data_IF_285196651470
#
_entry.id   IF_285196651470
#
_cell.length_a   1.000
_cell.length_b   1.000
_cell.length_c   1.000
_cell.angle_alpha   90.00
_cell.angle_beta   90.00
_cell.angle_gamma   90.00
#
_symmetry.space_group_name_H-M   'P 1'
#
loop_
_entity.id
_entity.type
_entity.pdbx_description
1 polymer ?
#
# COMPACT_ATOMS: atom_id res chain seq x y z
N UNK A 1 -4.03 10.87 -12.77
CA UNK A 1 -2.58 11.13 -12.63
C UNK A 1 -2.06 9.70 -12.24
N UNK A 2 -2.11 9.19 -10.99
CA UNK A 2 -1.49 8.06 -10.19
C UNK A 2 -2.60 6.73 -9.68
N UNK A 3 -2.85 5.87 -9.98
CA UNK A 3 -2.85 4.41 -9.82
C UNK A 3 -2.06 3.93 -8.28
N UNK A 4 -2.12 3.65 -7.31
CA UNK A 4 -1.88 2.67 -6.47
C UNK A 4 -2.34 1.61 -5.96
N UNK A 5 -2.21 0.23 -6.28
CA UNK A 5 -2.70 -0.72 -6.08
C UNK A 5 -1.53 -1.64 -4.82
N UNK A 6 -2.48 -2.27 -3.95
CA UNK A 6 -1.77 -2.82 -3.14
C UNK A 6 -2.46 -3.81 -2.51
N UNK A 7 -3.54 -4.36 -3.08
CA UNK A 7 -3.91 -5.82 -2.96
C UNK A 7 -4.64 -6.90 -4.96
N UNK A 8 -4.53 -5.82 -5.68
CA UNK A 8 -4.47 -6.24 -6.97
C UNK A 8 -6.37 -6.94 -7.00
N UNK A 9 -7.06 -6.16 -6.40
CA UNK A 9 -8.48 -6.04 -6.19
C UNK A 9 -9.13 -5.79 -8.09
N UNK A 10 -8.57 -4.85 -7.76
CA UNK A 10 -8.79 -4.23 -9.71
C UNK A 10 -7.79 -4.51 -10.79
N UNK A 11 -8.84 -4.68 -11.73
CA UNK A 11 -8.65 -5.17 -13.04
C UNK A 11 -7.26 -4.51 -13.45
N UNK A 12 -6.31 -4.69 -13.98
CA UNK A 12 -4.78 -4.31 -13.95
C UNK A 12 -5.30 -3.70 -16.02
N UNK A 13 -6.35 -3.87 -16.36
CA UNK A 13 -6.24 -3.14 -18.09
C UNK A 13 -7.56 -2.07 -17.89
N UNK A 14 -8.26 -2.19 -17.02
CA UNK A 14 -9.77 -1.18 -16.63
C UNK A 14 -8.38 -0.27 -15.74
N UNK A 15 -7.58 -0.33 -14.91
CA UNK A 15 -6.70 0.59 -13.99
C UNK A 15 -5.85 1.58 -14.90
N UNK A 16 -5.21 0.30 -16.19
CA UNK A 16 -4.31 0.78 -17.15
C UNK A 16 -5.43 1.98 -18.31
N UNK A 17 -6.80 1.38 -18.29
CA UNK A 17 -7.72 2.32 -18.89
C UNK A 17 -8.02 3.91 -18.58
N UNK A 18 -7.90 3.76 -17.48
CA UNK A 18 -9.28 4.80 -16.77
C UNK A 18 -7.39 6.13 -16.26
N UNK A 19 -6.62 5.42 -16.51
CA UNK A 19 -5.35 6.11 -16.12
C UNK A 19 -4.93 7.05 -17.12
N UNK A 20 -4.60 8.68 -17.16
CA UNK A 20 -4.26 9.98 -17.59
C UNK A 20 -3.36 9.86 -18.47
N UNK A 21 -2.91 10.22 -19.47
CA UNK A 21 -1.43 10.05 -20.62
C UNK A 21 -0.64 10.55 -19.45
N UNK A 22 0.55 9.74 -19.69
CA UNK A 22 1.61 10.57 -18.60
C UNK A 22 1.60 9.86 -17.11
N UNK A 23 0.41 8.97 -17.04
CA UNK A 23 0.13 8.74 -15.61
C UNK A 23 0.78 7.49 -15.22
N UNK A 24 1.22 7.30 -13.38
CA UNK A 24 1.27 6.22 -13.02
C UNK A 24 0.64 5.38 -12.34
N UNK A 25 0.72 3.95 -12.72
CA UNK A 25 0.39 2.78 -11.81
C UNK A 25 1.47 2.26 -10.91
N UNK A 26 1.17 2.81 -9.80
CA UNK A 26 2.33 1.62 -8.73
C UNK A 26 1.72 0.48 -8.12
N UNK A 27 2.04 -0.19 -8.32
CA UNK A 27 2.26 -1.93 -7.57
C UNK A 27 2.35 -2.80 -6.36
N UNK A 28 2.15 -2.20 -5.27
CA UNK A 28 3.22 -2.31 -3.91
C UNK A 28 2.97 -3.80 -3.30
N UNK A 29 2.32 -4.94 -4.19
CA UNK A 29 2.19 -6.24 -3.79
C UNK A 29 3.22 -7.57 -5.15
N UNK A 30 3.53 -8.32 -4.57
CA UNK A 30 4.56 -9.11 -5.48
C UNK A 30 3.65 -10.35 -6.38
N UNK A 31 1.94 -10.49 -6.30
CA UNK A 31 0.95 -11.26 -6.85
C UNK A 31 1.07 -10.65 -8.29
N UNK A 32 1.02 -9.65 -8.86
CA UNK A 32 0.50 -9.26 -9.98
C UNK A 32 2.19 -9.65 -11.02
N UNK A 33 1.71 -10.79 -11.75
CA UNK A 33 2.18 -11.06 -12.76
C UNK A 33 2.09 -10.01 -13.96
N UNK A 34 2.58 -8.85 -14.18
CA UNK A 34 2.61 -8.37 -15.07
C UNK A 34 2.52 -8.90 -16.46
N UNK A 35 0.98 -9.43 -17.37
CA UNK A 35 1.41 -10.61 -18.46
C UNK A 35 2.39 -10.46 -19.35
N UNK A 36 3.17 -11.44 -19.57
CA UNK A 36 4.21 -11.40 -20.51
C UNK A 36 3.60 -11.43 -21.80
N UNK A 37 2.25 -10.38 -22.49
CA UNK A 37 2.38 -10.32 -23.73
C UNK A 37 2.20 -9.13 -24.28
N UNK A 38 3.49 -8.91 -24.67
CA UNK A 38 4.01 -7.58 -25.57
C UNK A 38 3.23 -6.70 -26.41
N UNK A 39 2.36 -7.57 -27.12
CA UNK A 39 2.03 -6.47 -28.03
C UNK A 39 0.41 -5.95 -28.21
N UNK A 40 0.21 -6.43 -27.19
CA UNK A 40 -1.60 -5.70 -27.88
C UNK A 40 -1.54 -4.44 -26.85
N UNK A 41 -0.75 -4.60 -25.46
CA UNK A 41 -0.98 -3.74 -23.80
C UNK A 41 0.39 -2.82 -24.65
N UNK A 42 1.45 -2.61 -25.23
CA UNK A 42 2.58 -1.54 -26.17
C UNK A 42 1.42 -0.47 -26.26
N UNK A 43 0.71 -0.58 -27.32
CA UNK A 43 0.10 0.43 -27.93
C UNK A 43 -0.89 1.43 -26.58
N UNK A 44 -1.70 0.29 -25.78
CA UNK A 44 -2.48 1.01 -24.48
C UNK A 44 -1.66 2.21 -23.46
N UNK A 45 -0.45 1.30 -23.49
CA UNK A 45 0.81 1.71 -22.62
C UNK A 45 0.87 2.92 -22.69
N UNK A 46 1.15 3.51 -24.10
CA UNK A 46 1.83 4.48 -24.68
C UNK A 46 2.48 5.40 -24.10
N UNK A 47 2.35 6.29 -23.61
CA UNK A 47 3.35 7.16 -22.53
C UNK A 47 2.85 7.02 -20.71
N UNK A 48 2.22 5.98 -20.64
CA UNK A 48 1.80 5.56 -19.04
C UNK A 48 2.91 4.89 -18.80
N UNK A 49 2.99 4.60 -17.51
CA UNK A 49 4.23 3.96 -16.54
C UNK A 49 3.70 2.72 -15.64
N UNK A 50 3.66 1.66 -15.47
CA UNK A 50 3.74 0.65 -14.82
C UNK A 50 5.02 0.32 -13.62
N UNK A 51 4.80 0.74 -12.44
CA UNK A 51 5.74 0.95 -11.72
C UNK A 51 5.13 -0.70 -10.51
N UNK A 52 6.12 -1.40 -10.64
CA UNK A 52 6.29 -2.64 -9.82
C UNK A 52 7.39 -2.81 -8.98
N UNK A 53 7.63 -2.21 -8.05
CA UNK A 53 8.87 -1.88 -7.02
C UNK A 53 8.01 -2.00 -5.58
N UNK A 54 8.46 -3.25 -4.79
CA UNK A 54 8.59 -3.15 -3.43
C UNK A 54 9.42 -1.77 -2.80
N UNK A 55 8.93 -0.87 -1.71
CA UNK A 55 9.39 0.35 -1.18
C UNK A 55 10.92 -0.56 -0.43
N UNK A 56 11.87 -0.16 -0.55
CA UNK A 56 13.06 -0.61 0.32
C UNK A 56 13.03 -0.49 1.72
N UNK A 57 13.56 -0.84 2.61
CA UNK A 57 13.23 -0.57 3.94
C UNK A 57 14.97 0.69 4.43
N UNK A 58 14.77 1.49 3.57
CA UNK A 58 15.49 2.59 3.72
C UNK A 58 15.68 3.69 4.79
N UNK A 59 16.62 3.50 5.63
CA UNK A 59 16.99 4.48 7.02
C UNK A 59 16.17 6.20 6.65
N UNK A 60 16.60 5.93 5.29
CA UNK A 60 16.22 7.81 4.68
C UNK A 60 14.54 7.89 4.79
N UNK A 61 13.77 7.04 4.13
CA UNK A 61 12.92 6.74 3.84
C UNK A 61 11.83 7.21 5.04
N UNK A 62 12.18 6.33 6.24
CA UNK A 62 11.54 6.17 7.50
C UNK A 62 12.14 7.31 8.33
N UNK A 63 13.63 8.08 8.11
CA UNK A 63 13.30 9.76 8.63
C UNK A 63 12.90 10.72 8.19
N UNK A 64 12.16 10.58 6.87
CA UNK A 64 11.56 11.45 5.78
C UNK A 64 9.97 11.16 6.58
N UNK A 65 9.65 10.23 6.84
CA UNK A 65 7.94 10.09 7.19
C UNK A 65 8.24 10.47 9.13
N UNK A 66 9.04 10.22 9.51
CA UNK A 66 8.91 10.75 10.85
C UNK A 66 8.73 12.33 10.76
N UNK A 67 9.88 12.92 9.95
CA UNK A 67 9.37 14.43 9.78
C UNK A 67 7.99 14.58 9.22
N UNK A 68 7.50 14.35 8.58
CA UNK A 68 6.24 14.34 8.22
C UNK A 68 4.89 14.52 8.85
N UNK A 69 5.33 13.23 9.89
CA UNK A 69 4.59 12.66 11.32
C UNK A 69 4.64 14.24 12.25
N UNK A 70 5.76 14.55 12.46
CA UNK A 70 6.46 15.60 13.56
C UNK A 70 5.96 17.20 12.79
N UNK A 71 5.90 17.26 11.27
CA UNK A 71 5.75 18.28 11.01
C UNK A 71 3.38 18.24 10.70
N UNK A 72 2.88 17.61 11.56
CA UNK A 72 1.45 17.33 11.18
C UNK A 72 0.65 17.19 9.58
N UNK A 73 2.02 16.65 8.58
CA UNK A 73 1.60 16.74 7.17
C UNK A 73 1.10 15.05 7.38
N UNK A 74 1.69 14.87 7.79
CA UNK A 74 1.26 12.94 7.89
C UNK A 74 0.26 12.56 9.07
N UNK A 75 -0.22 11.77 9.07
CA UNK A 75 -0.98 11.25 10.33
C UNK A 75 -0.99 9.76 9.68
N UNK A 76 -0.33 8.90 11.62
CA UNK A 76 -0.84 6.93 10.85
C UNK A 76 -2.42 7.00 11.74
N UNK A 77 -2.86 6.27 10.22
CA UNK A 77 -4.28 5.78 10.14
C UNK A 77 -4.24 4.55 11.09
N UNK A 78 -4.13 4.66 12.24
CA UNK A 78 -5.06 3.62 13.27
C UNK A 78 -5.87 3.55 13.59
N UNK A 79 -6.79 2.17 13.30
CA UNK A 79 -7.77 1.93 13.77
C UNK A 79 -8.46 1.61 15.49
N UNK A 80 -7.65 0.83 15.77
CA UNK A 80 -7.44 0.64 17.11
C UNK A 80 -6.23 0.48 18.14
N UNK A 81 -6.13 0.42 19.43
CA UNK A 81 -4.87 -0.05 20.05
C UNK A 81 -5.21 -1.22 21.05
N UNK A 82 -4.89 -2.42 20.57
CA UNK A 82 -5.06 -3.25 21.87
C UNK A 82 -3.75 -3.66 22.59
N UNK A 83 -4.12 -4.31 24.00
CA UNK A 83 -2.79 -4.47 24.53
C UNK A 83 -2.57 -6.21 24.41
N UNK A 84 -1.77 -6.28 25.09
CA UNK A 84 -1.07 -7.71 23.84
C UNK A 84 -1.64 -8.70 24.68
N UNK A 85 -2.49 -8.93 25.63
CA UNK A 85 -3.10 -9.81 26.36
C UNK A 85 -4.37 -10.53 25.28
N UNK A 86 -4.80 -9.10 24.25
CA UNK A 86 -5.55 -9.49 23.18
C UNK A 86 -5.35 -9.92 22.36
N UNK A 87 -4.23 -10.00 21.77
CA UNK A 87 -3.38 -10.49 20.72
C UNK A 87 -4.51 -11.37 19.93
N UNK A 88 -4.70 -12.97 19.93
CA UNK A 88 -5.91 -13.31 19.63
C UNK A 88 -7.23 -13.00 19.05
N UNK A 89 -7.47 -12.28 19.84
CA UNK A 89 -8.83 -11.40 19.04
C UNK A 89 -8.76 -10.31 18.49
N UNK A 90 -7.64 -9.77 18.27
CA UNK A 90 -6.53 -8.72 17.48
C UNK A 90 -6.74 -9.03 16.04
N UNK A 91 -6.05 -10.50 16.17
CA UNK A 91 -5.90 -11.20 14.69
C UNK A 91 -7.13 -11.48 14.28
N UNK A 92 -8.02 -12.12 15.09
CA UNK A 92 -9.60 -12.55 14.74
C UNK A 92 -9.94 -11.19 13.66
N UNK A 93 -9.76 -10.16 14.31
CA UNK A 93 -10.59 -8.76 14.09
C UNK A 93 -10.14 -8.57 12.60
N UNK A 94 -8.84 -8.48 12.31
CA UNK A 94 -7.53 -8.21 11.37
C UNK A 94 -8.37 -9.38 9.88
N UNK A 95 -8.70 -10.66 10.71
CA UNK A 95 -8.84 -12.03 9.57
C UNK A 95 -10.41 -11.18 9.20
N UNK A 96 -11.20 -11.04 9.81
CA UNK A 96 -12.28 -10.75 9.72
C UNK A 96 -12.70 -9.73 8.24
N UNK A 97 -11.01 -8.84 7.92
CA UNK A 97 -11.21 -7.99 6.44
C UNK A 97 -12.21 -6.63 7.31
N UNK A 98 -12.63 -6.33 8.62
CA UNK A 98 -13.12 -5.18 9.13
C UNK A 98 -12.22 -4.11 10.02
N UNK A 99 -10.56 -3.92 9.19
CA UNK A 99 -9.90 -2.99 9.77
C UNK A 99 -10.39 -1.72 8.78
N UNK A 100 -10.26 -1.04 9.56
CA UNK A 100 -9.61 0.62 8.83
C UNK A 100 -8.62 1.28 9.22
N UNK A 101 -7.43 0.80 8.85
CA UNK A 101 -6.10 1.37 8.89
C UNK A 101 -5.02 -0.04 9.59
N UNK A 102 -4.35 0.56 10.28
CA UNK A 102 -3.50 0.03 11.03
C UNK A 102 -3.71 -0.66 12.71
N UNK A 103 -3.56 -2.08 13.09
CA UNK A 103 -3.94 -2.22 14.46
C UNK A 103 -2.86 -2.07 15.29
N UNK A 104 -3.02 -1.74 16.21
CA UNK A 104 -1.89 -1.29 17.03
C UNK A 104 -1.78 -1.60 18.22
N UNK A 105 -0.62 -2.73 18.80
CA UNK A 105 -0.44 -3.41 20.16
C UNK A 105 0.23 -2.58 20.70
N UNK A 106 -0.80 -2.12 22.25
CA UNK A 106 0.12 -1.80 23.16
C UNK A 106 0.87 -2.52 24.05
N UNK A 107 1.98 -2.50 24.47
CA UNK A 107 2.66 -3.64 25.33
C UNK A 107 2.62 -2.37 26.57
N UNK A 108 3.32 -3.23 27.56
CA UNK A 108 3.25 -2.56 28.63
C UNK A 108 4.54 -2.54 28.50
N UNK A 109 5.69 -1.82 28.97
CA UNK A 109 6.99 -1.85 29.42
C UNK A 109 7.04 -1.81 31.26
N UNK A 110 7.06 -3.03 31.48
CA UNK A 110 8.18 -3.23 32.97
C UNK A 110 9.04 -2.05 32.70
N UNK A 111 9.57 -1.01 33.91
CA UNK A 111 10.59 -0.14 33.30
C UNK A 111 11.99 -1.35 33.72
#
# INVERSE_FOLDING_TARGET
>A
DVIFDVVGKASFLRSLKVLNDGGRMVMANNGVIVPKFQGLWAKMIGSKRVISRLAGERKEDLEHLRELIEAGKLRAAVDRTCPLERIVEAHRYVDRGLKRGTLAISMDHEP
#
